data_IF_259346804948
#
_entry.id   IF_259346804948
#
_cell.length_a   1.000
_cell.length_b   1.000
_cell.length_c   1.000
_cell.angle_alpha   90.00
_cell.angle_beta   90.00
_cell.angle_gamma   90.00
#
_symmetry.space_group_name_H-M   'P 1'
#
loop_
_entity.id
_entity.type
_entity.pdbx_description
1 polymer ?
#
# COMPACT_ATOMS: atom_id res chain seq x y z
N UNK A 1 6.06 12.81 -20.50
CA UNK A 1 4.60 13.19 -20.45
C UNK A 1 3.91 13.08 -19.61
N UNK A 2 3.61 14.49 -18.31
CA UNK A 2 3.04 13.87 -17.10
C UNK A 2 1.57 13.48 -17.50
N UNK A 3 0.71 13.84 -18.64
CA UNK A 3 -0.32 13.32 -19.10
C UNK A 3 -0.86 12.07 -18.89
N UNK A 4 0.48 11.40 -20.04
CA UNK A 4 0.59 9.59 -20.05
C UNK A 4 0.47 9.09 -18.69
N UNK A 5 1.54 9.68 -18.12
CA UNK A 5 1.69 8.51 -15.93
C UNK A 5 0.68 8.65 -15.14
N UNK A 6 -0.04 10.24 -15.50
CA UNK A 6 -1.14 10.29 -14.83
C UNK A 6 -2.09 9.38 -15.09
N UNK A 7 -2.37 9.75 -16.62
CA UNK A 7 -3.69 8.99 -17.08
C UNK A 7 -3.39 6.89 -16.41
N UNK A 8 -2.58 6.72 -16.75
CA UNK A 8 -1.85 5.09 -16.45
C UNK A 8 -2.07 4.85 -14.69
N UNK A 9 -1.64 5.87 -14.17
CA UNK A 9 -1.77 5.83 -12.46
C UNK A 9 -3.35 5.61 -12.17
N UNK A 10 -3.82 6.49 -12.67
CA UNK A 10 -5.26 6.75 -12.18
C UNK A 10 -6.45 5.44 -12.89
N UNK A 11 -5.98 4.85 -14.21
CA UNK A 11 -6.34 3.86 -14.59
C UNK A 11 -6.03 2.65 -13.82
N UNK A 12 -4.95 2.37 -13.10
CA UNK A 12 -4.56 1.05 -12.14
C UNK A 12 -5.20 1.54 -10.91
N UNK A 13 -5.19 2.60 -10.19
CA UNK A 13 -5.90 2.45 -9.12
C UNK A 13 -7.32 2.83 -9.33
N UNK A 14 -8.31 3.08 -10.51
CA UNK A 14 -9.59 2.89 -11.16
C UNK A 14 -10.19 1.46 -11.16
N UNK A 15 -8.77 0.67 -11.97
CA UNK A 15 -8.72 -1.22 -11.87
C UNK A 15 -9.16 -1.53 -10.32
N UNK A 16 -8.40 -1.42 -9.79
CA UNK A 16 -7.95 -1.78 -8.31
C UNK A 16 -9.22 -1.67 -7.51
N UNK A 17 -9.61 -0.11 -7.14
CA UNK A 17 -11.05 0.04 -6.81
C UNK A 17 -12.23 -0.77 -7.41
N UNK A 18 -12.45 -0.82 -8.66
CA UNK A 18 -13.43 -1.21 -9.05
C UNK A 18 -13.30 -2.72 -8.83
N UNK A 19 -12.01 -3.73 -8.87
CA UNK A 19 -11.97 -5.38 -8.39
C UNK A 19 -12.50 -5.21 -6.83
N UNK A 20 -12.18 -4.13 -6.18
CA UNK A 20 -12.14 -4.55 -4.90
C UNK A 20 -13.70 -4.00 -4.75
N UNK A 21 -14.50 -3.17 -4.96
CA UNK A 21 -15.83 -2.77 -5.30
C UNK A 21 -16.70 -3.67 -5.54
N UNK A 22 -16.29 -5.06 -6.35
CA UNK A 22 -17.44 -6.41 -6.70
C UNK A 22 -17.27 -6.90 -5.73
N UNK A 23 -17.71 -6.43 -4.31
CA UNK A 23 -17.89 -7.40 -3.00
C UNK A 23 -16.31 -7.95 -2.31
N UNK A 24 -15.89 -7.33 -2.97
CA UNK A 24 -14.22 -7.94 -2.52
C UNK A 24 -13.74 -7.13 -1.36
N UNK A 25 -14.46 -5.47 -1.13
CA UNK A 25 -13.74 -4.73 -0.37
C UNK A 25 -14.43 -4.90 1.17
N UNK A 26 -13.64 -5.09 2.02
CA UNK A 26 -13.26 -5.17 3.33
C UNK A 26 -13.43 -7.05 3.59
N UNK A 27 -13.43 -7.84 2.80
CA UNK A 27 -12.89 -9.33 2.67
C UNK A 27 -11.64 -9.74 3.06
N UNK A 28 -11.72 -11.00 3.69
CA UNK A 28 -10.76 -11.11 4.86
C UNK A 28 -9.92 -12.41 3.44
N UNK A 29 -8.87 -12.42 2.51
CA UNK A 29 -8.53 -13.07 1.95
C UNK A 29 -7.90 -14.35 2.72
N UNK A 30 -7.61 -15.56 2.09
CA UNK A 30 -6.84 -16.27 2.35
C UNK A 30 -5.55 -15.83 3.24
N UNK A 31 -5.22 -15.79 4.37
CA UNK A 31 -4.00 -15.11 4.89
C UNK A 31 -4.22 -14.24 5.43
N UNK A 32 -5.59 -13.37 5.69
CA UNK A 32 -5.85 -12.25 6.32
C UNK A 32 -5.50 -11.36 5.51
N UNK A 33 -5.18 -11.09 4.20
CA UNK A 33 -4.92 -10.00 3.73
C UNK A 33 -6.15 -9.11 2.72
N UNK A 34 -6.08 -8.24 3.11
CA UNK A 34 -7.31 -7.17 3.11
C UNK A 34 -6.89 -5.65 2.04
N UNK A 35 -8.25 -4.97 1.53
CA UNK A 35 -7.90 -4.06 0.89
C UNK A 35 -8.32 -2.77 2.14
N UNK A 36 -7.03 -2.03 2.31
CA UNK A 36 -7.12 -0.74 3.14
C UNK A 36 -6.93 0.30 2.44
N UNK A 37 -7.59 1.41 3.34
CA UNK A 37 -7.02 2.53 2.66
C UNK A 37 -5.54 3.65 4.29
N UNK A 38 -4.94 3.92 3.21
CA UNK A 38 -3.88 4.58 4.27
C UNK A 38 -3.98 6.07 3.77
N UNK A 39 -3.97 7.20 5.08
CA UNK A 39 -4.16 8.64 5.02
C UNK A 39 -2.45 8.80 5.55
N UNK A 40 -2.05 9.14 4.71
CA UNK A 40 -0.55 9.95 4.94
C UNK A 40 -0.34 11.17 4.90
N UNK A 41 0.02 12.53 5.50
CA UNK A 41 0.47 13.80 5.45
C UNK A 41 1.14 14.12 3.71
N UNK A 42 0.90 14.89 3.25
CA UNK A 42 0.88 15.29 1.78
C UNK A 42 2.31 15.91 2.01
N UNK A 43 3.88 15.67 1.83
CA UNK A 43 4.63 16.24 2.23
C UNK A 43 4.86 18.18 1.99
N UNK A 44 4.29 17.81 0.85
CA UNK A 44 4.68 19.22 -0.11
C UNK A 44 3.60 20.01 0.21
N UNK A 45 1.73 19.70 -0.30
CA UNK A 45 0.50 19.97 0.39
C UNK A 45 0.34 20.47 1.73
N UNK A 46 1.26 19.71 2.52
CA UNK A 46 0.39 19.92 4.12
C UNK A 46 -0.80 19.17 4.02
N UNK A 47 -1.66 18.74 2.59
CA UNK A 47 -3.12 17.94 2.87
C UNK A 47 -2.73 16.62 3.59
N UNK A 48 -3.86 15.82 4.17
CA UNK A 48 -4.10 14.33 3.73
C UNK A 48 -4.77 13.89 2.78
N UNK A 49 -3.76 12.55 2.22
CA UNK A 49 -4.27 11.80 1.12
C UNK A 49 -4.41 10.34 1.48
N UNK A 50 -5.38 10.36 0.73
CA UNK A 50 -5.62 9.11 1.01
C UNK A 50 -5.89 8.10 -0.62
N UNK A 51 -5.17 6.83 0.10
CA UNK A 51 -4.54 5.53 -0.74
C UNK A 51 -5.21 4.30 -0.48
N UNK A 52 -5.83 3.43 -1.46
CA UNK A 52 -6.25 2.01 -1.21
C UNK A 52 -4.88 1.25 -1.54
N UNK A 53 -4.48 0.20 -1.15
CA UNK A 53 -3.47 -0.77 -0.54
C UNK A 53 -3.92 -2.08 -0.49
N UNK A 54 -3.82 -2.76 -1.23
CA UNK A 54 -3.60 -4.76 -0.49
C UNK A 54 -2.97 -4.80 0.65
N UNK A 55 -2.81 -5.44 1.90
CA UNK A 55 -2.37 -4.90 2.86
C UNK A 55 -2.11 -6.73 3.46
N UNK A 56 -0.56 -7.29 4.56
CA UNK A 56 -1.30 -8.49 5.03
C UNK A 56 -1.21 -8.37 6.07
N UNK A 57 -1.74 -8.91 7.25
CA UNK A 57 -1.66 -8.99 8.38
C UNK A 57 -0.22 -9.63 8.81
N UNK A 58 0.64 -8.96 9.88
CA UNK A 58 2.06 -9.51 10.11
C UNK A 58 2.22 -8.28 11.31
N UNK A 59 3.22 -9.34 12.02
CA UNK A 59 3.52 -8.95 13.20
C UNK A 59 3.19 -7.79 13.89
N UNK A 60 1.67 -8.12 14.26
CA UNK A 60 0.84 -7.09 15.06
C UNK A 60 0.53 -5.32 14.14
N UNK A 61 1.10 -5.74 13.19
CA UNK A 61 0.30 -4.71 12.03
C UNK A 61 -0.22 -5.27 10.61
N UNK A 62 0.14 -4.83 9.88
CA UNK A 62 -0.38 -4.75 8.16
C UNK A 62 0.95 -4.35 7.58
N UNK A 63 1.03 -5.46 6.42
CA UNK A 63 2.55 -5.47 5.53
C UNK A 63 1.59 -4.45 4.20
N UNK A 64 2.42 -3.77 3.45
CA UNK A 64 1.84 -2.85 2.67
C UNK A 64 3.24 -2.58 1.71
N UNK A 65 3.41 -2.41 0.22
CA UNK A 65 4.37 -2.26 -0.56
C UNK A 65 4.37 -1.24 -1.32
N UNK A 66 5.24 -0.04 -1.71
CA UNK A 66 5.11 0.90 -2.06
C UNK A 66 5.22 0.39 -4.35
N UNK A 67 4.86 -0.74 -4.84
CA UNK A 67 4.70 -0.84 -6.28
C UNK A 67 4.52 0.33 -7.27
N UNK A 68 3.61 0.71 -6.62
CA UNK A 68 2.94 1.96 -7.71
C UNK A 68 2.45 1.18 -9.02
N UNK A 69 1.56 -0.30 -8.88
CA UNK A 69 1.01 -0.69 -9.81
C UNK A 69 2.26 -1.05 -10.74
N UNK A 70 3.48 -1.48 -10.65
CA UNK A 70 4.53 -1.92 -11.62
C UNK A 70 5.14 -1.02 -12.00
N UNK A 71 4.91 0.81 -12.08
CA UNK A 71 5.87 1.61 -12.40
C UNK A 71 7.13 2.24 -11.69
N UNK A 72 8.05 2.51 -12.59
CA UNK A 72 9.34 2.85 -12.02
C UNK A 72 9.29 4.17 -11.18
N UNK A 73 8.16 5.19 -10.81
CA UNK A 73 8.02 5.49 -10.46
C UNK A 73 7.46 5.51 -8.88
N UNK A 74 8.18 6.20 -8.34
CA UNK A 74 7.72 5.51 -6.74
C UNK A 74 6.80 6.35 -5.88
N UNK A 75 5.51 5.67 -5.71
CA UNK A 75 4.56 6.31 -5.20
C UNK A 75 4.26 7.48 -4.30
N UNK A 76 3.41 8.42 -4.02
CA UNK A 76 4.01 9.61 -3.45
C UNK A 76 3.78 9.23 -1.96
N UNK A 77 3.23 8.05 -1.83
CA UNK A 77 2.75 8.02 -0.23
C UNK A 77 3.94 7.60 0.75
N UNK A 78 4.75 7.22 -0.39
CA UNK A 78 6.03 6.48 0.35
C UNK A 78 7.13 7.82 0.76
N UNK A 79 7.06 8.41 -0.38
CA UNK A 79 8.21 9.96 0.35
C UNK A 79 7.51 10.83 1.54
N UNK A 80 5.69 10.36 1.54
CA UNK A 80 4.81 11.09 2.74
C UNK A 80 5.32 10.49 3.86
N UNK A 81 5.37 9.08 4.15
CA UNK A 81 6.23 8.54 5.41
C UNK A 81 7.53 8.79 5.90
N UNK A 82 7.97 8.74 5.05
CA UNK A 82 9.62 9.06 5.06
C UNK A 82 10.12 10.71 5.48
N UNK A 83 9.11 11.22 5.37
CA UNK A 83 9.08 12.54 5.94
C UNK A 83 8.17 13.01 7.27
N UNK A 84 7.09 12.18 7.17
CA UNK A 84 5.98 12.13 8.48
C UNK A 84 5.19 11.04 8.52
N UNK A 85 5.86 10.07 9.64
CA UNK A 85 5.91 8.38 9.31
C UNK A 85 4.63 8.36 10.47
N UNK A 86 3.52 9.43 11.01
CA UNK A 86 2.66 9.43 11.21
C UNK A 86 1.46 9.70 10.48
N UNK A 87 0.22 8.93 10.17
CA UNK A 87 -0.64 9.07 9.40
C UNK A 87 -2.16 8.05 9.86
N UNK A 88 -2.52 7.59 9.61
CA UNK A 88 -3.67 6.24 9.31
C UNK A 88 -4.35 5.28 8.25
N UNK A 89 -4.76 4.52 9.30
CA UNK A 89 -5.14 3.17 8.02
C UNK A 89 -6.59 2.86 8.18
N UNK A 90 -7.62 3.04 7.41
CA UNK A 90 -8.61 2.24 7.37
C UNK A 90 -9.15 0.89 7.23
N UNK A 91 -9.40 0.03 7.88
CA UNK A 91 -9.51 -1.15 7.92
C UNK A 91 -11.40 -2.01 8.44
N UNK A 92 -11.54 -2.15 6.77
CA UNK A 92 -13.62 -2.60 7.19
C UNK A 92 -14.04 -1.10 7.63
N UNK A 93 -13.54 -0.19 7.58
CA UNK A 93 -14.52 0.94 7.53
C UNK A 93 -14.08 1.47 9.23
N UNK A 94 -13.04 0.62 9.88
CA UNK A 94 -12.52 1.26 11.19
C UNK A 94 -11.34 1.85 11.00
N UNK A 95 -11.18 3.45 11.04
CA UNK A 95 -9.96 4.32 11.16
C UNK A 95 -9.41 4.53 12.29
N UNK A 96 -7.69 4.18 12.22
CA UNK A 96 -7.31 4.33 13.51
C UNK A 96 -5.89 4.94 12.86
N UNK A 97 -5.49 6.02 14.04
CA UNK A 97 -3.81 6.26 14.02
C UNK A 97 -3.19 5.30 13.88
N UNK A 98 -1.89 5.40 12.98
CA UNK A 98 -1.19 4.28 12.74
C UNK A 98 0.75 5.05 12.54
N UNK A 99 1.49 4.17 13.08
CA UNK A 99 2.65 4.32 12.40
C UNK A 99 3.09 3.83 11.23
N UNK A 100 4.03 4.50 10.37
CA UNK A 100 4.70 3.86 9.17
C UNK A 100 6.23 3.54 9.68
N UNK A 101 6.37 2.18 9.36
CA UNK A 101 8.09 1.73 9.32
C UNK A 101 8.40 0.94 8.21
N UNK A 102 9.30 1.75 7.68
CA UNK A 102 10.25 1.03 6.74
C UNK A 102 10.84 -0.62 7.21
N UNK A 103 10.69 -1.88 6.60
CA UNK A 103 11.24 -2.74 6.86
C UNK A 103 11.73 -3.24 5.88
N UNK A 104 12.92 -3.97 6.04
CA UNK A 104 14.04 -4.42 5.33
C UNK A 104 14.31 -6.40 5.57
N UNK A 105 15.10 -6.82 5.04
CA UNK A 105 15.68 -8.46 5.60
C UNK A 105 14.04 -9.26 5.54
N UNK A 106 14.19 -10.47 6.23
CA UNK A 106 13.20 -11.21 6.38
C UNK A 106 11.92 -10.90 7.03
N UNK A 107 11.57 -9.71 7.04
CA UNK A 107 10.00 -9.09 7.61
C UNK A 107 9.91 -8.30 5.72
N UNK A 108 10.55 -7.76 5.45
CA UNK A 108 10.42 -7.21 4.00
C UNK A 108 9.84 -8.41 3.07
N UNK A 109 10.68 -9.81 3.19
CA UNK A 109 10.48 -11.01 2.07
C UNK A 109 9.21 -11.67 2.79
N UNK A 110 8.74 -11.70 3.85
CA UNK A 110 7.51 -11.83 4.54
C UNK A 110 6.69 -11.48 4.25
N UNK A 111 6.04 -9.94 3.87
CA UNK A 111 5.52 -9.01 3.13
C UNK A 111 4.86 -9.15 2.15
N UNK A 112 6.31 -9.24 1.46
CA UNK A 112 5.92 -9.30 0.04
C UNK A 112 5.87 -10.80 -0.61
N UNK A 113 6.27 -11.61 0.18
CA UNK A 113 5.49 -12.81 -0.33
C UNK A 113 3.66 -13.02 -0.04
N UNK A 114 3.61 -12.50 1.31
CA UNK A 114 2.14 -12.46 1.37
C UNK A 114 1.12 -11.58 0.49
N UNK A 115 1.35 -10.53 -0.44
CA UNK A 115 1.63 -9.96 -0.99
C UNK A 115 0.93 -10.91 -2.31
N UNK A 116 2.36 -11.08 -2.77
CA UNK A 116 2.31 -12.15 -4.08
C UNK A 116 1.42 -13.19 -3.88
N UNK A 117 0.95 -13.59 -3.18
CA UNK A 117 0.24 -14.72 -2.68
C UNK A 117 -1.69 -14.55 -2.77
N UNK A 118 -1.56 -13.11 -2.52
CA UNK A 118 -2.80 -12.78 -2.50
C UNK A 118 -3.16 -12.11 -4.00
N UNK A 119 -2.50 -11.67 -4.47
CA UNK A 119 -2.46 -10.76 -5.74
C UNK A 119 -1.11 -11.35 -6.90
N UNK A 120 -1.18 -12.00 -7.53
CA UNK A 120 -0.17 -12.57 -7.88
C UNK A 120 0.73 -11.82 -9.35
N UNK A 121 0.33 -10.42 -9.71
CA UNK A 121 0.26 -9.11 -10.27
C UNK A 121 1.91 -8.41 -9.81
N UNK A 122 2.01 -8.71 -8.28
CA UNK A 122 2.83 -7.93 -7.53
C UNK A 122 3.89 -8.84 -8.02
N UNK A 123 3.89 -10.27 -8.38
CA UNK A 123 5.22 -10.84 -8.82
C UNK A 123 5.88 -9.86 -10.27
N UNK A 124 5.01 -9.71 -11.04
CA UNK A 124 5.05 -9.18 -11.92
C UNK A 124 5.56 -7.43 -12.01
N UNK A 125 5.44 -7.07 -10.64
CA UNK A 125 5.35 -5.87 -10.35
C UNK A 125 7.33 -5.70 -10.47
N UNK A 126 7.86 -6.51 -9.48
CA UNK A 126 9.12 -6.58 -9.63
C UNK A 126 10.23 -7.10 -10.31
N UNK A 127 9.48 -8.17 -11.56
CA UNK A 127 10.34 -8.04 -12.48
C UNK A 127 9.89 -6.97 -13.64
N UNK A 128 9.20 -5.89 -13.52
CA UNK A 128 9.26 -5.01 -14.29
C UNK A 128 9.67 -3.79 -14.07
N UNK A 129 10.15 -3.50 -12.72
CA UNK A 129 10.67 -2.92 -12.14
C UNK A 129 12.12 -2.73 -11.53
N UNK A 130 12.88 -1.88 -12.14
CA UNK A 130 14.73 -1.52 -12.10
C UNK A 130 14.85 -1.06 -10.34
N UNK A 131 13.87 -0.79 -10.07
CA UNK A 131 14.15 0.41 -8.54
C UNK A 131 13.70 -0.99 -7.49
N UNK A 132 13.96 -0.35 -6.25
CA UNK A 132 14.08 -1.04 -5.17
C UNK A 132 11.92 -0.87 -4.99
N UNK A 133 11.47 -1.57 -4.31
CA UNK A 133 9.98 -1.58 -3.60
C UNK A 133 10.37 -1.60 -2.43
N UNK A 134 10.13 -0.21 -1.94
CA UNK A 134 9.84 -0.27 -0.42
C UNK A 134 9.13 -0.80 0.11
N UNK A 135 8.85 -1.43 1.41
CA UNK A 135 7.74 -2.31 1.75
C UNK A 135 7.97 -1.70 3.39
N UNK A 136 6.62 -1.46 3.59
CA UNK A 136 6.28 -1.22 5.49
C UNK A 136 5.48 -1.52 5.78
N UNK A 137 5.61 -1.77 7.27
CA UNK A 137 4.86 -2.17 8.54
C UNK A 137 4.00 -1.06 9.11
N UNK A 138 2.75 -1.31 9.12
CA UNK A 138 1.96 -0.10 9.31
C UNK A 138 1.32 -0.59 10.68
N UNK A 139 1.40 -0.35 11.76
CA UNK A 139 0.88 -0.60 13.70
C UNK A 139 0.04 0.33 13.52
N UNK A 140 -0.91 0.07 13.78
CA UNK A 140 -2.00 0.50 14.33
C UNK A 140 -2.00 1.01 15.78
N UNK A 141 -2.22 2.35 16.47
CA UNK A 141 -2.36 2.57 17.42
C UNK A 141 -3.57 2.20 18.60
N UNK A 142 -2.79 1.05 19.41
CA UNK A 142 -4.03 0.84 20.15
C UNK A 142 -4.67 1.81 21.15
N UNK A 143 -5.95 1.23 21.37
CA UNK A 143 -6.94 2.23 22.02
C UNK A 143 -6.70 1.85 23.74
#
# INVERSE_FOLDING_TARGET
>A
MVWGTALRTTTTVHRFIHWASRGRLGRTFPGGAKVVWITTLGRKSGEWRRTPLLAVPIEGGWGIAGSNAGQEKIPGWVYNVEVHNLGRIDIDGHEREATFTRVSGDLEDRIYAGLISQWSAYEMYQRNIQREIPVFLVTPKEN
#
